data_IF_402549408108
#
_entry.id   IF_402549408108
#
_cell.length_a   1.000
_cell.length_b   1.000
_cell.length_c   1.000
_cell.angle_alpha   90.00
_cell.angle_beta   90.00
_cell.angle_gamma   90.00
#
_symmetry.space_group_name_H-M   'P 1'
#
loop_
_entity.id
_entity.type
_entity.pdbx_description
1 polymer ?
#
# COMPACT_ATOMS: atom_id res chain seq x y z
N UNK A 1 7.13 -2.28 28.49
CA UNK A 1 6.15 -3.27 27.89
C UNK A 1 5.45 -2.42 27.17
N UNK A 2 5.67 -3.07 26.07
CA UNK A 2 4.67 -2.25 24.71
C UNK A 2 3.66 -3.18 24.91
N UNK A 3 2.45 -2.86 24.69
CA UNK A 3 1.26 -3.09 24.38
C UNK A 3 0.98 -3.83 23.08
N UNK A 4 0.84 -5.02 22.57
CA UNK A 4 0.47 -5.48 21.99
C UNK A 4 -1.01 -5.04 21.58
N UNK A 5 -1.06 -3.87 20.71
CA UNK A 5 -2.20 -4.01 19.79
C UNK A 5 -2.18 -4.14 19.09
N UNK A 6 -3.44 -5.21 18.47
CA UNK A 6 -3.73 -5.54 16.95
C UNK A 6 -4.48 -4.17 16.54
N UNK A 7 -3.79 -3.42 15.56
CA UNK A 7 -4.23 -2.81 14.40
C UNK A 7 -4.89 -3.46 13.58
N UNK A 8 -6.15 -3.47 13.73
CA UNK A 8 -6.67 -3.39 12.15
C UNK A 8 -7.00 -2.19 11.53
N UNK A 9 -6.21 -2.12 10.44
CA UNK A 9 -6.47 -1.41 8.95
C UNK A 9 -6.82 -0.01 9.23
N UNK A 10 -7.22 0.75 9.40
CA UNK A 10 -7.72 1.95 8.28
C UNK A 10 -8.89 1.65 7.35
N UNK A 11 -9.56 2.39 7.11
CA UNK A 11 -10.59 2.12 6.04
C UNK A 11 -9.92 2.16 4.70
N UNK A 12 -8.83 1.77 3.90
CA UNK A 12 -8.11 1.53 2.61
C UNK A 12 -8.87 0.27 1.92
N UNK A 13 -9.68 0.77 1.38
CA UNK A 13 -10.30 -0.64 0.69
C UNK A 13 -9.31 -0.42 -0.69
N UNK A 14 -8.46 -1.76 -0.66
CA UNK A 14 -7.31 -2.15 -1.60
C UNK A 14 -9.01 -2.85 -2.77
N UNK A 15 -8.56 -2.25 -3.89
CA UNK A 15 -9.60 -2.63 -4.98
C UNK A 15 -8.18 -3.78 -5.60
N UNK A 16 -8.65 -4.97 -5.36
CA UNK A 16 -7.29 -5.72 -6.14
C UNK A 16 -8.55 -6.39 -7.16
N UNK A 17 -7.80 -6.12 -8.67
CA UNK A 17 -8.57 -6.20 -10.04
C UNK A 17 -7.91 -7.43 -10.41
N UNK A 18 -8.36 -9.05 -9.84
CA UNK A 18 -8.19 -10.34 -10.84
C UNK A 18 -8.36 -10.13 -12.02
N UNK A 19 -7.56 -10.32 -13.12
CA UNK A 19 -7.30 -10.06 -14.41
C UNK A 19 -7.65 -11.40 -14.63
N UNK A 20 -8.60 -11.87 -15.15
CA UNK A 20 -9.34 -13.05 -16.01
C UNK A 20 -10.88 -11.84 -16.39
N UNK A 21 -10.70 -11.87 -17.61
CA UNK A 21 -11.65 -11.33 -18.65
C UNK A 21 -11.83 -9.77 -18.91
N UNK A 22 -10.17 -9.71 -19.99
CA UNK A 22 -10.58 -8.59 -20.87
C UNK A 22 -10.06 -9.55 -22.24
N UNK A 23 -10.96 -10.15 -23.54
CA UNK A 23 -10.85 -10.36 -24.80
C UNK A 23 -12.20 -9.60 -25.11
N UNK A 24 -11.72 -8.17 -26.34
CA UNK A 24 -12.15 -7.55 -27.46
C UNK A 24 -12.20 -6.33 -26.80
N UNK A 25 -10.68 -5.93 -27.42
CA UNK A 25 -10.48 -4.14 -28.27
C UNK A 25 -10.00 -4.20 -29.33
N UNK A 26 -11.39 -4.40 -30.54
CA UNK A 26 -10.69 -3.83 -31.67
C UNK A 26 -10.07 -2.86 -32.01
N UNK A 27 -9.24 -2.45 -33.07
CA UNK A 27 -8.08 -1.28 -33.24
C UNK A 27 -9.45 -0.41 -34.59
N UNK A 28 -8.37 0.73 -33.65
CA UNK A 28 -9.00 1.77 -34.32
C UNK A 28 -7.51 2.19 -35.20
N UNK A 29 -7.41 2.66 -36.47
CA UNK A 29 -6.23 3.06 -37.12
C UNK A 29 -6.14 4.50 -37.80
N UNK A 30 -5.32 5.14 -37.30
CA UNK A 30 -5.28 6.12 -37.73
C UNK A 30 -3.87 6.80 -38.33
N UNK A 31 -3.47 6.81 -39.15
CA UNK A 31 -2.30 7.72 -40.05
C UNK A 31 -2.92 9.01 -39.89
N UNK A 32 -1.40 9.84 -39.60
CA UNK A 32 -1.25 11.01 -39.84
C UNK A 32 0.03 11.56 -40.20
N UNK A 33 0.85 11.79 -41.34
CA UNK A 33 2.02 11.91 -41.97
C UNK A 33 3.03 13.49 -40.80
N UNK A 34 4.28 12.98 -40.73
CA UNK A 34 4.92 14.16 -40.50
C UNK A 34 5.37 15.66 -41.42
N UNK A 35 5.26 16.67 -40.23
CA UNK A 35 6.07 17.74 -41.48
C UNK A 35 7.23 18.49 -40.31
N UNK A 36 7.74 18.91 -41.13
CA UNK A 36 9.70 19.30 -40.78
C UNK A 36 9.41 20.44 -40.34
N UNK A 37 10.42 21.13 -40.05
CA UNK A 37 10.95 22.50 -40.28
C UNK A 37 10.88 23.23 -38.47
N UNK A 38 11.87 23.77 -38.41
CA UNK A 38 13.62 24.64 -38.09
C UNK A 38 13.71 25.01 -37.12
N UNK A 39 15.59 24.41 -36.60
CA UNK A 39 15.88 24.48 -35.63
C UNK A 39 16.13 26.35 -35.66
N UNK A 40 16.03 27.08 -34.29
CA UNK A 40 16.90 28.18 -34.08
C UNK A 40 16.97 28.07 -32.49
N UNK A 41 18.45 27.99 -32.89
CA UNK A 41 19.76 27.90 -31.07
C UNK A 41 18.96 29.50 -30.54
N UNK A 42 18.69 29.84 -29.10
CA UNK A 42 18.89 30.41 -28.27
C UNK A 42 19.50 30.02 -27.11
N UNK A 43 20.44 30.57 -26.75
CA UNK A 43 21.34 30.36 -25.25
C UNK A 43 20.73 31.39 -24.10
N UNK A 44 20.09 30.65 -23.24
CA UNK A 44 19.65 31.26 -21.98
C UNK A 44 20.04 30.78 -20.65
N UNK A 45 20.95 31.23 -20.21
CA UNK A 45 20.97 30.85 -18.79
C UNK A 45 19.86 31.22 -18.21
N UNK A 46 18.97 30.13 -17.57
CA UNK A 46 17.87 30.96 -16.43
C UNK A 46 16.97 29.77 -16.88
N UNK A 47 17.24 28.66 -17.10
CA UNK A 47 15.74 27.11 -16.98
C UNK A 47 15.64 27.02 -16.08
N UNK A 48 16.42 26.69 -14.81
CA UNK A 48 16.25 26.33 -13.84
C UNK A 48 15.22 27.00 -12.72
N UNK A 49 15.29 28.15 -12.49
CA UNK A 49 14.35 28.94 -12.03
C UNK A 49 13.06 28.97 -12.77
N UNK A 50 13.40 29.37 -14.15
CA UNK A 50 11.95 29.16 -15.02
C UNK A 50 11.11 28.06 -14.87
N UNK A 51 11.82 26.82 -14.75
CA UNK A 51 10.79 25.53 -14.54
C UNK A 51 10.36 25.35 -13.30
N UNK A 52 11.09 25.80 -12.56
CA UNK A 52 10.55 25.89 -10.94
C UNK A 52 9.22 26.60 -10.54
N UNK A 53 9.10 27.86 -11.67
CA UNK A 53 8.14 28.86 -11.56
C UNK A 53 7.15 28.34 -12.28
N UNK A 54 7.54 28.02 -13.39
CA UNK A 54 6.32 27.20 -14.33
C UNK A 54 5.96 25.83 -13.90
N UNK A 55 6.63 25.40 -12.63
CA UNK A 55 6.08 23.87 -12.05
C UNK A 55 4.75 24.46 -11.00
N UNK A 56 5.12 25.82 -10.61
CA UNK A 56 4.43 26.30 -9.51
C UNK A 56 2.95 26.99 -9.92
N UNK A 57 3.19 27.27 -11.62
CA UNK A 57 2.18 28.58 -11.62
C UNK A 57 1.25 26.91 -12.83
N UNK A 58 1.33 25.80 -13.03
CA UNK A 58 1.00 24.53 -13.03
C UNK A 58 0.25 23.91 -12.28
N UNK A 59 0.51 24.16 -11.05
CA UNK A 59 -0.33 23.77 -10.23
C UNK A 59 -1.87 24.99 -9.79
N UNK A 60 -1.97 25.96 -9.67
CA UNK A 60 -3.18 26.59 -9.61
C UNK A 60 -3.98 26.04 -10.73
N UNK A 61 -4.40 25.37 -11.80
CA UNK A 61 -5.04 24.83 -12.84
C UNK A 61 -4.98 23.71 -13.10
N UNK A 62 -4.30 22.76 -12.04
CA UNK A 62 -4.25 21.05 -12.20
C UNK A 62 -5.96 21.09 -12.11
N UNK A 63 -6.13 20.09 -13.10
CA UNK A 63 -7.01 19.11 -13.20
C UNK A 63 -7.00 18.10 -11.96
N UNK A 64 -5.93 18.00 -11.28
CA UNK A 64 -6.18 16.64 -10.52
C UNK A 64 -5.72 17.72 -9.25
N UNK A 65 -6.51 16.74 -7.90
CA UNK A 65 -6.49 17.42 -6.83
C UNK A 65 -5.73 15.90 -5.57
N UNK A 66 -5.11 16.26 -4.84
CA UNK A 66 -5.03 15.40 -4.34
C UNK A 66 -6.07 15.43 -2.66
N UNK A 67 -6.80 14.28 -2.42
CA UNK A 67 -7.63 14.21 -1.47
C UNK A 67 -9.46 14.76 -1.88
N UNK A 68 -9.51 14.53 -3.32
CA UNK A 68 -10.94 14.53 -3.90
C UNK A 68 -11.97 14.58 -2.54
N UNK A 69 -12.85 15.49 -2.76
CA UNK A 69 -13.83 14.88 -1.81
C UNK A 69 -14.78 13.80 -2.54
N UNK A 70 -15.00 12.34 -1.91
CA UNK A 70 -15.91 10.70 -2.89
C UNK A 70 -17.29 11.23 -2.18
N UNK A 71 -17.81 10.53 -2.35
CA UNK A 71 -19.25 10.14 -2.08
C UNK A 71 -19.61 8.37 -1.33
N UNK A 72 -20.34 8.02 -1.24
CA UNK A 72 -20.63 6.76 -0.50
C UNK A 72 -21.67 6.22 -1.50
N UNK A 73 -21.13 5.33 -2.18
CA UNK A 73 -22.63 4.53 -3.28
C UNK A 73 -23.19 3.27 -1.87
N UNK A 74 -24.42 3.57 -2.07
CA UNK A 74 -25.20 2.83 -0.83
C UNK A 74 -26.01 1.62 -1.77
N UNK A 75 -25.88 0.53 -2.05
CA UNK A 75 -26.49 -0.56 -2.66
C UNK A 75 -27.26 -1.40 -1.61
N UNK A 76 -26.81 -1.39 -0.11
CA UNK A 76 -27.47 -2.28 0.70
C UNK A 76 -28.25 -1.18 1.90
N UNK A 77 -29.48 -2.11 1.90
CA UNK A 77 -30.07 -1.40 3.22
C UNK A 77 -29.71 -1.74 4.71
N UNK A 78 -29.85 -0.29 5.33
CA UNK A 78 -29.39 -0.56 6.79
C UNK A 78 -29.40 -1.82 7.48
N UNK A 79 -30.64 -2.75 6.72
CA UNK A 79 -30.99 -4.15 7.45
C UNK A 79 -30.32 -4.77 6.87
N UNK A 80 -29.67 -4.96 6.15
CA UNK A 80 -28.54 -5.98 5.17
C UNK A 80 -27.07 -5.63 5.75
N UNK A 81 -27.02 -4.40 5.94
CA UNK A 81 -25.80 -4.25 6.40
C UNK A 81 -25.44 -4.83 7.53
N UNK A 82 -26.32 -4.51 8.83
CA UNK A 82 -26.59 -4.84 10.17
C UNK A 82 -26.90 -6.87 10.13
N UNK A 83 -27.28 -7.65 9.01
CA UNK A 83 -27.23 -8.83 8.68
C UNK A 83 -25.88 -9.63 8.55
N UNK A 84 -25.46 -8.14 7.89
CA UNK A 84 -23.95 -8.80 7.15
C UNK A 84 -22.63 -8.66 8.54
N UNK A 85 -23.18 -7.74 9.50
CA UNK A 85 -22.21 -7.99 10.51
C UNK A 85 -22.46 -8.97 11.38
N UNK A 86 -23.70 -8.83 11.96
CA UNK A 86 -23.88 -10.05 12.48
C UNK A 86 -23.77 -11.28 12.38
N UNK A 87 -23.91 -11.68 11.01
CA UNK A 87 -22.90 -13.23 9.99
C UNK A 87 -21.34 -12.80 10.00
N UNK A 88 -20.96 -11.95 9.89
CA UNK A 88 -19.46 -11.48 10.07
C UNK A 88 -19.50 -12.39 11.83
N UNK A 89 -19.68 -11.47 12.63
CA UNK A 89 -19.61 -11.86 13.96
C UNK A 89 -20.03 -13.54 14.44
N UNK A 90 -21.26 -14.24 13.58
CA UNK A 90 -21.24 -15.48 14.07
C UNK A 90 -20.41 -16.27 13.26
N UNK A 91 -19.50 -15.95 12.38
CA UNK A 91 -18.70 -16.88 11.33
C UNK A 91 -17.19 -16.81 12.55
N UNK A 92 -16.80 -15.50 13.02
CA UNK A 92 -15.73 -15.59 13.79
C UNK A 92 -15.97 -16.29 14.99
N UNK A 93 -16.92 -16.38 15.72
CA UNK A 93 -17.23 -16.74 16.98
C UNK A 93 -17.29 -18.04 16.96
N UNK A 94 -18.06 -18.74 15.81
CA UNK A 94 -18.41 -20.27 16.06
C UNK A 94 -17.46 -21.04 15.20
N UNK A 95 -17.59 -20.42 13.99
CA UNK A 95 -16.66 -21.27 12.17
C UNK A 95 -15.72 -20.35 13.05
N UNK A 96 -14.37 -19.31 13.10
CA UNK A 96 -13.64 -19.17 13.15
C UNK A 96 -12.54 -19.28 12.22
N UNK A 97 -10.99 -18.98 12.57
CA UNK A 97 -10.27 -18.90 11.44
C UNK A 97 -9.19 -20.10 11.57
N UNK A 98 -8.70 -20.83 10.43
CA UNK A 98 -7.64 -21.72 10.67
C UNK A 98 -6.27 -21.32 10.52
N UNK A 99 -5.18 -22.48 11.14
CA UNK A 99 -4.13 -22.38 10.80
C UNK A 99 -3.47 -20.72 11.67
N UNK A 100 -3.58 -20.32 13.16
CA UNK A 100 -2.74 -19.44 13.84
C UNK A 100 -1.81 -19.64 13.55
N UNK A 101 -0.32 -18.65 13.43
CA UNK A 101 0.46 -18.43 14.13
C UNK A 101 0.94 -18.46 15.43
N UNK A 102 2.37 -19.60 15.60
CA UNK A 102 1.91 -19.36 17.56
C UNK A 102 1.99 -18.18 18.33
N UNK A 103 2.66 -16.84 17.55
CA UNK A 103 2.47 -15.73 18.38
C UNK A 103 1.34 -15.21 18.33
N UNK A 104 0.50 -15.43 16.82
CA UNK A 104 -0.82 -14.63 17.04
C UNK A 104 -1.44 -15.71 18.08
N UNK A 105 -1.87 -17.12 18.06
CA UNK A 105 -2.59 -17.87 19.09
C UNK A 105 -2.42 -17.34 20.67
N UNK A 106 -0.89 -17.22 20.90
CA UNK A 106 -0.55 -16.87 22.13
C UNK A 106 -1.44 -15.36 22.68
N UNK A 107 -1.13 -14.58 21.89
CA UNK A 107 -1.60 -12.95 21.75
C UNK A 107 -3.18 -13.42 22.26
N UNK A 108 -3.79 -14.18 21.10
CA UNK A 108 -5.34 -14.15 21.12
C UNK A 108 -6.21 -14.82 22.13
N UNK A 109 -5.01 -15.64 22.87
CA UNK A 109 -5.83 -16.85 23.53
C UNK A 109 -5.72 -15.77 25.14
N UNK A 110 -4.62 -14.78 25.22
CA UNK A 110 -4.44 -13.86 26.29
C UNK A 110 -5.65 -12.88 26.17
N UNK A 111 -6.54 -12.98 24.80
CA UNK A 111 -7.61 -11.74 24.77
C UNK A 111 -8.47 -12.51 25.09
N UNK A 112 -8.98 -13.70 25.43
CA UNK A 112 -10.14 -14.85 25.57
C UNK A 112 -10.40 -15.05 24.08
N UNK A 113 -9.52 -15.27 23.13
CA UNK A 113 -10.25 -16.47 21.74
C UNK A 113 -9.79 -17.49 22.56
N UNK A 114 -10.46 -18.58 21.92
CA UNK A 114 -10.48 -19.85 22.17
C UNK A 114 -10.36 -20.89 21.11
N UNK A 115 -10.15 -21.90 21.15
CA UNK A 115 -9.75 -23.11 19.88
C UNK A 115 -11.18 -23.49 19.65
N UNK A 116 -11.73 -24.08 18.76
CA UNK A 116 -12.62 -25.31 18.62
C UNK A 116 -12.19 -26.29 18.39
N UNK A 117 -12.96 -27.36 18.64
CA UNK A 117 -12.48 -29.11 18.57
C UNK A 117 -11.89 -29.50 17.72
N UNK A 118 -11.73 -28.48 16.60
CA UNK A 118 -10.81 -28.56 15.03
C UNK A 118 -9.96 -27.37 14.97
N UNK A 119 -9.12 -27.24 16.50
CA UNK A 119 -7.79 -26.30 16.29
C UNK A 119 -8.30 -24.99 15.55
N UNK A 120 -9.37 -24.22 15.13
CA UNK A 120 -9.88 -23.15 14.68
C UNK A 120 -9.93 -21.87 15.72
N UNK A 121 -9.30 -20.64 15.46
CA UNK A 121 -9.50 -19.91 16.34
C UNK A 121 -10.61 -19.10 16.26
N UNK A 122 -11.43 -19.03 17.41
CA UNK A 122 -12.65 -18.80 18.34
C UNK A 122 -12.77 -17.60 18.35
N UNK A 123 -13.48 -15.71 17.77
CA UNK A 123 -13.28 -14.61 18.14
C UNK A 123 -14.26 -14.23 19.22
N UNK A 124 -14.58 -13.91 20.41
CA UNK A 124 -15.84 -13.69 21.13
C UNK A 124 -16.43 -11.89 20.42
N UNK A 125 -17.37 -11.75 19.76
CA UNK A 125 -18.51 -10.77 19.51
C UNK A 125 -17.24 -9.36 19.93
N UNK A 126 -17.52 -9.35 21.47
CA UNK A 126 -17.59 -8.46 22.17
C UNK A 126 -16.16 -7.96 22.11
N UNK A 127 -15.31 -8.62 21.93
CA UNK A 127 -13.37 -8.61 21.77
C UNK A 127 -13.33 -7.68 20.07
N UNK A 128 -14.12 -8.58 18.67
CA UNK A 128 -14.56 -7.96 17.85
C UNK A 128 -14.80 -6.56 17.50
N UNK A 129 -15.77 -6.26 18.42
CA UNK A 129 -16.68 -5.07 18.48
C UNK A 129 -15.39 -3.75 19.14
N UNK A 130 -14.85 -4.24 20.48
CA UNK A 130 -14.13 -3.66 20.61
C UNK A 130 -12.87 -3.27 19.51
N UNK A 131 -12.63 -4.07 18.78
CA UNK A 131 -11.16 -3.30 17.92
C UNK A 131 -11.82 -2.68 17.36
N UNK A 132 -12.71 -3.00 16.56
CA UNK A 132 -13.29 -2.01 15.81
C UNK A 132 -13.57 -0.63 16.20
N UNK A 133 -14.08 -0.35 17.59
CA UNK A 133 -14.61 0.73 18.40
C UNK A 133 -13.18 1.30 18.90
N UNK A 134 -12.07 1.11 18.58
CA UNK A 134 -11.02 1.32 18.87
C UNK A 134 -9.83 1.99 17.91
N UNK A 135 -10.72 1.24 16.55
CA UNK A 135 -9.84 1.92 15.66
C UNK A 135 -9.74 3.99 15.19
N UNK A 136 -8.59 4.39 14.94
CA UNK A 136 -8.42 5.53 14.59
C UNK A 136 -9.63 6.07 13.63
N UNK A 137 -10.38 6.87 13.69
CA UNK A 137 -11.01 7.92 12.40
C UNK A 137 -10.47 8.72 11.71
N UNK A 138 -9.22 8.58 11.88
CA UNK A 138 -8.19 9.65 11.10
C UNK A 138 -6.81 9.21 11.36
N UNK A 139 -5.92 8.78 10.33
CA UNK A 139 -4.81 8.61 10.37
C UNK A 139 -3.95 9.25 9.24
N UNK A 140 -2.36 9.31 9.23
CA UNK A 140 -1.53 10.26 8.92
C UNK A 140 -0.99 9.45 7.67
N UNK A 141 -0.93 9.36 6.76
CA UNK A 141 0.19 8.50 5.73
C UNK A 141 1.54 10.20 5.66
N UNK A 142 2.86 10.13 5.91
CA UNK A 142 3.45 10.61 5.98
C UNK A 142 4.22 10.48 5.16
N UNK A 143 5.21 11.47 4.81
CA UNK A 143 6.02 11.65 3.35
C UNK A 143 7.59 11.91 3.33
N UNK A 144 8.33 11.71 2.97
CA UNK A 144 9.66 12.26 3.00
C UNK A 144 9.77 13.82 2.68
N UNK A 145 8.97 14.29 2.30
CA UNK A 145 9.13 15.32 1.46
C UNK A 145 7.31 15.93 1.99
N UNK A 146 7.31 16.38 3.46
CA UNK A 146 6.26 17.13 4.21
C UNK A 146 4.73 17.88 3.12
N UNK A 147 5.20 17.74 1.88
CA UNK A 147 4.10 18.68 0.97
C UNK A 147 3.63 17.23 0.44
N UNK A 148 3.73 16.32 0.61
CA UNK A 148 2.76 14.74 0.35
C UNK A 148 2.15 14.51 1.60
N UNK A 149 2.04 14.83 2.82
CA UNK A 149 1.85 14.23 4.04
C UNK A 149 0.18 14.59 3.27
N UNK A 150 -0.59 13.23 4.13
CA UNK A 150 -2.10 13.26 3.39
C UNK A 150 -2.63 12.33 4.71
N UNK A 151 -3.61 13.68 5.32
CA UNK A 151 -4.67 13.34 6.80
C UNK A 151 -5.77 12.03 5.82
N UNK A 152 -5.63 11.05 5.94
CA UNK A 152 -6.72 9.29 5.80
C UNK A 152 -7.86 9.74 7.09
N UNK A 153 -9.08 10.57 6.83
CA UNK A 153 -9.87 11.17 7.06
C UNK A 153 -11.41 11.26 6.48
N UNK A 154 -12.37 10.93 7.35
CA UNK A 154 -14.06 11.27 6.35
C UNK A 154 -14.00 10.87 4.84
N UNK A 155 -14.60 11.02 4.15
CA UNK A 155 -14.60 10.83 2.60
C UNK A 155 -13.47 11.30 1.82
N UNK A 156 -11.75 11.60 1.84
CA UNK A 156 -11.39 12.03 1.05
C UNK A 156 -10.79 10.78 0.88
N UNK A 157 -10.72 11.13 -1.09
CA UNK A 157 -9.83 9.55 -1.78
C UNK A 157 -9.05 10.51 -1.84
N UNK A 158 -7.95 8.92 -2.01
CA UNK A 158 -6.54 9.50 -2.73
C UNK A 158 -6.19 7.99 -3.27
N UNK A 159 -5.51 7.82 -4.14
CA UNK A 159 -4.72 6.83 -4.78
C UNK A 159 -3.61 6.45 -5.00
N UNK A 160 -2.94 5.01 -4.88
CA UNK A 160 -1.66 4.38 -4.62
C UNK A 160 -1.91 3.45 -5.66
N UNK A 161 -0.33 3.27 -6.91
CA UNK A 161 -0.22 2.17 -7.27
C UNK A 161 0.44 1.16 -6.33
N UNK A 162 0.09 -0.06 -6.90
CA UNK A 162 0.14 -1.10 -5.97
C UNK A 162 -0.28 -2.34 -7.02
N UNK A 163 0.10 -3.87 -6.58
CA UNK A 163 -0.53 -4.72 -7.42
C UNK A 163 0.68 -6.16 -7.44
N UNK A 164 2.03 -5.95 -6.95
CA UNK A 164 3.06 -7.10 -7.14
C UNK A 164 2.97 -7.70 -7.71
N UNK A 165 2.90 -7.00 -9.50
CA UNK A 165 2.52 -7.99 -10.82
C UNK A 165 4.17 -8.59 -10.53
N UNK A 166 4.27 -9.56 -11.29
CA UNK A 166 5.88 -10.46 -11.54
C UNK A 166 5.83 -10.43 -12.76
N UNK A 167 5.25 -9.67 -13.58
CA UNK A 167 6.12 -9.29 -15.08
C UNK A 167 5.23 -7.66 -15.34
N UNK A 168 5.79 -7.30 -15.98
CA UNK A 168 5.78 -5.78 -17.08
C UNK A 168 6.02 -5.98 -18.24
N UNK A 169 5.17 -4.72 -19.09
CA UNK A 169 5.32 -4.49 -20.44
C UNK A 169 5.84 -3.08 -20.80
N UNK A 170 7.05 -3.58 -21.14
CA UNK A 170 7.73 -2.32 -21.88
C UNK A 170 6.87 -1.27 -23.19
N UNK A 171 6.97 -0.22 -23.14
CA UNK A 171 6.83 1.18 -23.91
C UNK A 171 6.87 0.50 -24.93
N UNK A 172 5.91 0.37 -26.32
CA UNK A 172 5.98 -0.01 -27.48
C UNK A 172 5.78 -1.72 -27.65
N UNK A 173 6.02 -2.79 -26.33
CA UNK A 173 6.16 -3.66 -26.26
C UNK A 173 5.05 -4.34 -26.85
N UNK A 174 4.60 -6.02 -27.48
CA UNK A 174 3.29 -6.38 -27.07
C UNK A 174 3.25 -7.31 -26.27
N UNK A 175 4.35 -8.17 -25.86
CA UNK A 175 4.77 -9.19 -25.13
C UNK A 175 5.05 -9.09 -23.53
N UNK A 176 5.13 -9.49 -22.34
CA UNK A 176 4.96 -8.85 -21.22
C UNK A 176 6.50 -9.77 -21.20
N UNK A 177 7.46 -9.15 -19.81
CA UNK A 177 8.75 -9.61 -19.83
C UNK A 177 8.37 -9.95 -18.06
N UNK A 178 9.55 -11.02 -17.81
CA UNK A 178 9.53 -10.93 -16.33
C UNK A 178 10.15 -9.07 -15.31
N UNK A 179 9.56 -9.12 -14.50
CA UNK A 179 10.30 -7.64 -13.95
C UNK A 179 11.38 -7.80 -12.94
N UNK A 180 11.91 -6.89 -12.66
CA UNK A 180 13.10 -6.45 -12.48
C UNK A 180 13.63 -5.01 -11.40
N UNK A 181 14.29 -5.31 -10.22
CA UNK A 181 15.01 -4.26 -9.43
C UNK A 181 14.64 -3.05 -9.75
N UNK A 182 15.21 -2.82 -10.85
CA UNK A 182 15.18 -1.35 -12.08
C UNK A 182 13.69 -1.22 -12.12
N UNK A 183 12.62 -1.93 -12.50
CA UNK A 183 11.46 -1.67 -12.96
C UNK A 183 10.71 -1.08 -11.29
N UNK A 184 10.66 -1.71 -10.57
CA UNK A 184 10.28 -1.25 -9.43
C UNK A 184 10.61 0.46 -8.77
N UNK A 185 12.16 0.73 -9.11
CA UNK A 185 12.40 1.85 -8.77
C UNK A 185 11.80 2.73 -10.32
N UNK A 186 11.79 2.31 -11.17
CA UNK A 186 11.41 3.51 -12.36
C UNK A 186 9.26 3.55 -11.90
N UNK A 187 8.69 2.58 -11.16
CA UNK A 187 7.78 3.15 -10.94
C UNK A 187 7.80 3.96 -10.28
N UNK A 188 8.58 3.57 -9.09
CA UNK A 188 8.35 4.69 -7.54
C UNK A 188 8.76 6.18 -8.34
N UNK A 189 9.83 6.41 -8.95
CA UNK A 189 9.86 7.39 -9.51
C UNK A 189 9.11 8.05 -10.49
N UNK A 190 8.40 7.02 -11.05
CA UNK A 190 6.84 7.84 -12.18
C UNK A 190 6.43 8.21 -11.18
N UNK A 191 5.31 7.49 -10.03
CA UNK A 191 4.43 7.54 -8.95
C UNK A 191 5.42 9.28 -8.89
N UNK A 192 6.20 9.35 -8.27
CA UNK A 192 6.91 10.65 -7.50
C UNK A 192 6.59 11.98 -8.59
N UNK A 193 7.06 11.79 -9.74
CA UNK A 193 5.93 12.86 -11.03
C UNK A 193 4.70 12.95 -10.84
N UNK A 194 4.22 11.91 -10.96
CA UNK A 194 2.37 11.55 -10.77
C UNK A 194 1.50 12.75 -9.75
N UNK A 195 1.25 13.81 -10.26
CA UNK A 195 0.41 14.75 -8.79
C UNK A 195 -1.22 14.00 -8.59
N UNK A 196 -1.54 13.25 -9.37
CA UNK A 196 -2.56 12.18 -8.66
C UNK A 196 -2.28 10.85 -8.00
N UNK A 197 -0.86 10.34 -8.02
CA UNK A 197 -1.29 9.42 -7.14
C UNK A 197 -0.55 10.04 -5.48
N UNK A 198 -1.31 9.46 -4.34
CA UNK A 198 -0.91 10.12 -3.33
C UNK A 198 0.52 9.47 -1.97
N UNK A 199 0.31 8.08 -2.78
CA UNK A 199 1.02 7.22 -1.89
C UNK A 199 1.94 6.44 -3.26
N UNK A 200 2.45 5.32 -2.33
CA UNK A 200 2.99 4.33 -3.66
C UNK A 200 3.40 3.28 -2.56
N UNK A 201 2.59 2.06 -3.19
CA UNK A 201 2.32 0.66 -2.84
C UNK A 201 3.65 -0.03 -4.06
N UNK A 202 4.15 -1.27 -3.23
CA UNK A 202 5.18 -1.58 -4.96
C UNK A 202 3.94 -2.52 -5.51
N UNK A 203 4.42 -1.81 -7.01
CA UNK A 203 3.17 -2.40 -8.86
C UNK A 203 4.36 -3.79 -8.63
N UNK A 204 5.09 -4.03 -8.42
CA UNK A 204 6.21 -5.11 -9.47
C UNK A 204 6.51 -6.01 -8.16
N UNK A 205 6.81 -7.17 -8.56
CA UNK A 205 7.94 -7.56 -7.60
C UNK A 205 9.27 -8.28 -8.80
N UNK A 206 10.50 -7.93 -7.93
CA UNK A 206 11.72 -8.23 -8.44
C UNK A 206 11.70 -9.44 -8.73
N UNK A 207 12.38 -10.22 -9.85
CA UNK A 207 12.15 -11.26 -10.35
C UNK A 207 13.98 -11.64 -10.35
N UNK A 208 14.62 -10.56 -10.59
CA UNK A 208 16.05 -10.83 -10.52
C UNK A 208 16.96 -11.17 -9.41
N UNK A 209 16.31 -10.56 -8.18
CA UNK A 209 16.89 -11.18 -6.90
C UNK A 209 15.82 -12.40 -6.11
N UNK A 210 16.68 -13.20 -6.03
CA UNK A 210 16.30 -14.75 -5.51
C UNK A 210 16.53 -14.69 -4.37
N UNK A 211 17.18 -14.42 -3.23
CA UNK A 211 17.36 -14.13 -1.95
C UNK A 211 16.53 -13.30 -1.34
N UNK A 212 15.80 -13.66 -0.43
CA UNK A 212 14.58 -13.42 0.27
C UNK A 212 14.95 -12.25 0.99
N UNK A 213 16.03 -12.47 1.67
CA UNK A 213 16.83 -11.30 2.31
C UNK A 213 17.53 -9.66 1.59
N UNK A 214 18.19 -10.57 0.53
CA UNK A 214 18.13 -9.55 -0.49
C UNK A 214 17.41 -8.75 -1.28
N UNK A 215 15.95 -9.68 -1.62
CA UNK A 215 14.83 -8.66 -2.04
C UNK A 215 14.31 -7.91 -1.45
N UNK A 216 13.79 -8.29 -0.06
CA UNK A 216 12.64 -7.55 0.50
C UNK A 216 14.24 -5.94 1.20
N UNK A 217 15.41 -6.34 1.16
CA UNK A 217 16.16 -4.96 1.46
C UNK A 217 15.89 -4.09 0.42
N UNK A 218 16.60 -4.69 -0.71
CA UNK A 218 16.69 -4.02 -2.03
C UNK A 218 15.57 -3.32 -2.77
N UNK A 219 14.10 -4.09 -2.26
CA UNK A 219 12.54 -3.44 -2.95
C UNK A 219 12.26 -2.39 -1.92
N UNK A 220 12.69 -2.33 -0.68
CA UNK A 220 12.52 -1.53 0.49
C UNK A 220 13.36 -0.45 0.02
N UNK A 221 14.46 -0.52 -0.40
CA UNK A 221 15.80 0.73 -1.28
C UNK A 221 15.43 1.16 -2.05
N UNK A 222 15.02 0.72 -3.15
CA UNK A 222 14.38 1.13 -4.53
C UNK A 222 13.06 1.75 -4.20
N UNK A 223 12.45 1.25 -3.76
CA UNK A 223 10.99 2.25 -3.45
C UNK A 223 11.02 3.54 -2.60
N UNK A 224 12.10 3.28 -1.33
CA UNK A 224 12.05 4.75 -1.06
C UNK A 224 13.39 5.51 -1.48
N UNK A 225 13.96 4.88 -2.19
CA UNK A 225 14.90 5.87 -3.07
C UNK A 225 14.18 6.14 -4.34
N UNK A 226 13.56 5.61 -4.86
CA UNK A 226 12.18 6.48 -6.28
C UNK A 226 11.49 7.41 -5.78
N UNK A 227 10.77 7.33 -4.47
CA UNK A 227 9.42 8.37 -4.26
C UNK A 227 10.05 8.78 -3.04
N UNK A 228 9.51 10.24 -2.86
CA UNK A 228 9.51 11.41 -1.49
C UNK A 228 7.81 10.67 -1.00
N UNK A 229 7.21 10.41 -1.66
CA UNK A 229 5.66 10.23 -1.04
C UNK A 229 5.29 8.92 -0.04
N UNK A 230 4.49 8.86 0.98
CA UNK A 230 4.66 7.82 1.73
C UNK A 230 4.71 6.88 1.04
N UNK A 231 5.22 5.43 1.45
CA UNK A 231 5.61 3.94 1.06
C UNK A 231 5.01 2.79 1.87
N UNK A 232 3.96 2.05 1.54
CA UNK A 232 3.77 1.20 1.15
C UNK A 232 4.66 -0.41 1.08
N UNK A 233 5.54 -0.61 2.46
CA UNK A 233 6.68 -1.65 2.14
C UNK A 233 5.98 -2.90 2.14
N UNK A 234 6.58 -3.87 1.62
CA UNK A 234 5.88 -5.43 1.53
C UNK A 234 7.18 -6.51 1.60
N UNK A 235 7.37 -7.20 2.77
CA UNK A 235 8.18 -8.13 3.13
C UNK A 235 7.98 -9.61 2.71
N UNK A 236 8.68 -10.75 2.60
CA UNK A 236 8.71 -11.57 1.92
C UNK A 236 8.52 -12.21 3.24
N UNK A 237 9.82 -11.86 4.18
CA UNK A 237 9.95 -12.66 5.66
C UNK A 237 10.08 -11.28 7.49
N UNK A 238 9.14 -11.90 7.58
CA UNK A 238 9.35 -10.69 8.86
C UNK A 238 10.26 -10.65 9.81
N UNK A 239 11.58 -11.36 9.05
CA UNK A 239 12.83 -11.52 9.96
C UNK A 239 13.59 -10.45 9.38
N UNK A 240 13.53 -9.80 7.94
CA UNK A 240 14.15 -9.04 7.64
C UNK A 240 13.30 -7.82 7.81
N UNK A 241 12.44 -7.49 8.59
CA UNK A 241 11.95 -5.89 8.78
C UNK A 241 12.88 -4.88 9.48
N UNK A 242 13.73 -6.12 10.46
CA UNK A 242 14.34 -5.09 11.26
C UNK A 242 15.66 -4.70 10.38
N UNK A 243 16.20 -5.00 9.06
CA UNK A 243 17.32 -4.64 8.39
C UNK A 243 16.58 -3.19 7.56
N UNK A 244 15.58 -2.97 7.34
CA UNK A 244 14.38 -2.51 6.32
C UNK A 244 13.89 -1.22 7.15
N UNK A 245 13.73 -1.46 8.92
CA UNK A 245 13.36 -0.44 10.05
C UNK A 245 15.25 0.39 9.93
N UNK A 246 16.47 -0.10 9.81
CA UNK A 246 17.41 0.50 10.47
C UNK A 246 17.82 1.03 9.13
N UNK A 247 17.37 0.91 7.76
CA UNK A 247 17.38 1.69 6.60
C UNK A 247 16.50 2.69 7.02
N UNK A 248 15.57 3.09 7.02
CA UNK A 248 14.51 4.01 7.31
C UNK A 248 14.65 5.12 8.30
N UNK A 249 15.27 4.52 9.39
CA UNK A 249 16.26 5.45 10.83
C UNK A 249 17.04 5.87 9.93
N UNK A 250 18.01 5.33 9.18
CA UNK A 250 19.24 6.08 8.89
C UNK A 250 18.54 7.33 7.79
N UNK A 251 17.76 6.99 7.23
CA UNK A 251 17.08 8.01 6.01
C UNK A 251 16.58 9.23 6.76
N UNK A 252 15.91 8.81 7.98
CA UNK A 252 15.09 9.71 8.35
C UNK A 252 16.02 10.56 9.63
N UNK A 253 17.65 10.27 9.85
CA UNK A 253 18.18 10.86 10.60
C UNK A 253 18.27 10.47 11.87
N UNK A 254 17.82 9.00 11.96
CA UNK A 254 17.65 8.82 13.61
C UNK A 254 16.17 8.09 13.66
N UNK A 255 15.88 6.93 14.63
CA UNK A 255 14.87 6.57 14.97
C UNK A 255 13.75 7.52 15.78
N UNK A 256 14.10 8.67 16.60
CA UNK A 256 13.57 9.79 17.30
C UNK A 256 13.00 10.32 16.01
N UNK A 257 14.01 10.81 15.25
CA UNK A 257 13.45 11.57 13.85
C UNK A 257 12.08 10.64 13.28
N UNK A 258 12.27 9.47 13.04
CA UNK A 258 11.20 8.65 12.39
C UNK A 258 10.28 8.52 12.64
N UNK A 259 10.21 8.13 14.17
CA UNK A 259 8.69 8.30 14.88
C UNK A 259 7.95 10.07 14.86
N UNK A 260 8.75 10.53 14.90
CA UNK A 260 8.55 12.08 15.57
C UNK A 260 7.29 11.95 14.00
N UNK A 261 7.90 11.40 12.66
CA UNK A 261 7.67 11.54 11.87
C UNK A 261 7.73 10.35 9.98
N UNK A 262 6.74 9.24 10.88
CA UNK A 262 6.92 8.33 10.17
C UNK A 262 6.80 7.89 8.37
N UNK A 263 7.78 8.22 7.51
CA UNK A 263 7.14 8.27 6.64
C UNK A 263 6.95 6.83 5.29
N UNK A 264 6.95 6.19 5.89
CA UNK A 264 6.09 4.65 5.07
C UNK A 264 5.87 3.68 6.20
N UNK A 265 4.97 2.74 5.84
CA UNK A 265 3.86 1.74 6.44
C UNK A 265 4.43 0.31 6.20
N UNK A 266 4.24 -0.73 6.91
CA UNK A 266 4.01 -1.94 6.54
C UNK A 266 2.86 -2.67 6.66
N UNK A 267 2.60 -3.71 5.85
CA UNK A 267 1.39 -4.55 6.32
C UNK A 267 1.42 -5.81 4.83
N UNK A 268 0.34 -6.40 4.93
CA UNK A 268 -0.50 -7.23 4.20
C UNK A 268 -1.35 -8.21 4.25
N UNK A 269 -1.68 -8.63 3.21
CA UNK A 269 -3.10 -10.08 3.66
C UNK A 269 -2.89 -10.82 4.16
N UNK A 270 -2.85 -11.02 5.87
CA UNK A 270 -2.85 -12.33 6.41
C UNK A 270 -3.98 -13.31 6.31
N UNK A 271 -4.97 -13.09 5.65
CA UNK A 271 -5.62 -13.77 5.48
C UNK A 271 -5.64 -14.53 3.70
N UNK A 272 -5.75 -15.80 3.96
CA UNK A 272 -6.10 -16.76 2.85
C UNK A 272 -7.73 -17.45 3.10
N UNK A 273 -8.42 -16.83 1.86
CA UNK A 273 -9.55 -17.83 1.91
C UNK A 273 -9.81 -18.78 1.18
N UNK A 274 -10.42 -19.51 1.98
CA UNK A 274 -11.44 -19.53 3.08
C UNK A 274 -10.88 -19.27 4.12
N UNK A 275 -11.04 -18.00 5.03
CA UNK A 275 -10.59 -18.38 6.83
C UNK A 275 -9.65 -19.16 7.25
N UNK A 276 -8.61 -18.75 6.81
CA UNK A 276 -7.38 -19.30 6.76
C UNK A 276 -6.27 -17.64 7.14
N UNK A 277 -5.24 -17.89 8.10
CA UNK A 277 -4.14 -17.52 8.19
C UNK A 277 -3.09 -17.89 7.18
N UNK A 278 -2.80 -17.09 6.26
CA UNK A 278 -1.49 -17.21 5.97
C UNK A 278 -0.32 -16.59 7.06
N UNK A 279 0.89 -17.97 7.04
CA UNK A 279 1.70 -18.11 7.78
C UNK A 279 2.74 -16.59 7.71
N UNK A 280 3.27 -16.58 6.63
CA UNK A 280 4.51 -15.51 6.29
C UNK A 280 3.31 -13.66 6.30
N UNK A 281 2.78 -13.82 5.93
CA UNK A 281 2.24 -12.14 5.96
C UNK A 281 1.35 -12.26 7.36
N UNK A 282 1.34 -13.03 8.02
CA UNK A 282 0.30 -13.24 9.39
C UNK A 282 2.07 -12.54 10.10
N UNK A 283 2.82 -13.00 9.83
CA UNK A 283 3.61 -12.75 10.60
C UNK A 283 4.69 -11.17 10.62
N UNK A 284 4.24 -11.20 9.42
CA UNK A 284 4.60 -9.52 8.74
C UNK A 284 3.90 -8.21 9.64
N UNK A 285 2.55 -9.21 9.51
CA UNK A 285 1.48 -8.24 10.02
C UNK A 285 1.57 -7.76 11.35
N UNK A 286 2.35 -8.61 12.38
CA UNK A 286 2.28 -8.55 13.72
C UNK A 286 3.53 -7.42 13.68
N UNK A 287 4.42 -7.66 12.85
CA UNK A 287 5.57 -6.87 13.24
C UNK A 287 5.30 -5.58 12.24
N UNK A 288 4.11 -5.40 11.50
CA UNK A 288 3.73 -3.98 10.76
C UNK A 288 3.83 -2.51 11.53
N UNK A 289 3.00 -2.82 12.85
CA UNK A 289 3.33 -2.01 13.58
C UNK A 289 4.33 -0.90 13.80
N UNK A 290 5.60 -1.83 13.78
CA UNK A 290 6.84 -1.34 14.44
C UNK A 290 7.19 0.27 12.98
N UNK A 291 6.63 -0.32 12.05
CA UNK A 291 6.43 0.83 11.07
C UNK A 291 6.23 2.63 11.18
N UNK A 292 4.87 2.38 12.24
CA UNK A 292 3.79 3.44 12.58
C UNK A 292 5.13 4.05 13.60
N UNK A 293 4.28 5.38 13.88
CA UNK A 293 4.68 6.22 14.75
C UNK A 293 4.48 5.84 16.11
#
# INVERSE_FOLDING_TARGET
MPQLGLFAGSRVVYAFWTSSELSGVKEMNTQAKPEKSDAITRHRTGGRAGRIQSKQDCDANSAVMTGVSGGTYTPLSQRDMARIHETALDVLENIGMADPVPRLLEAALEKGCTLSDKGRLLFPRALVEDCIAGTPKTTHHLSRDKSWDIELSGKRVYFDPGGEAVSTLDIGANTYRPSTLVDLYDFARLTDNLGHLDTFGKVVVPTDVPDLRAHDINTAYASLAGTRKHVGLGFMDFRYMDDALEMVHILAGGEKAYRDHPFCSSGGCPVVSPLTFGEDNTEVCIDAPRFHG
#
